data_IF_198644535532
#
_entry.id   IF_198644535532
#
_cell.length_a   1.000
_cell.length_b   1.000
_cell.length_c   1.000
_cell.angle_alpha   90.00
_cell.angle_beta   90.00
_cell.angle_gamma   90.00
#
_symmetry.space_group_name_H-M   'P 1'
#
loop_
_entity.id
_entity.type
_entity.pdbx_description
1 polymer ?
#
# COMPACT_ATOMS: atom_id res chain seq x y z
N UNK A 1 -8.74 3.85 -11.78
CA UNK A 1 -8.64 4.17 -10.46
C UNK A 1 -9.27 4.59 -9.41
N UNK A 2 -10.02 4.00 -8.27
CA UNK A 2 -10.26 4.94 -7.48
C UNK A 2 -10.11 6.50 -6.75
N UNK A 3 -9.28 6.39 -7.02
CA UNK A 3 -8.03 7.93 -7.09
C UNK A 3 -8.38 9.28 -8.16
N UNK A 4 -8.39 8.30 -9.21
CA UNK A 4 -8.80 9.75 -9.85
C UNK A 4 -9.49 10.78 -10.01
N UNK A 5 -9.05 11.87 -9.98
CA UNK A 5 -9.87 12.78 -10.12
C UNK A 5 -9.62 13.74 -8.55
N UNK A 6 -9.26 13.01 -7.24
CA UNK A 6 -9.08 13.65 -6.07
C UNK A 6 -7.54 14.42 -6.27
N UNK A 7 -7.51 15.16 -5.56
CA UNK A 7 -6.40 16.58 -5.55
C UNK A 7 -5.49 15.99 -4.98
N UNK A 8 -5.12 14.74 -4.97
CA UNK A 8 -3.80 14.04 -4.68
C UNK A 8 -2.99 13.10 -5.40
N UNK A 9 -4.48 13.01 -6.65
CA UNK A 9 -3.91 11.89 -7.59
C UNK A 9 -2.74 11.75 -8.27
N UNK A 10 -2.08 13.66 -8.66
CA UNK A 10 -1.10 13.17 -9.56
C UNK A 10 0.08 13.42 -8.71
N UNK A 11 0.59 14.16 -7.62
CA UNK A 11 1.55 13.55 -7.09
C UNK A 11 1.40 12.01 -6.07
N UNK A 12 0.23 11.43 -6.25
CA UNK A 12 0.38 9.70 -6.00
C UNK A 12 1.25 9.10 -7.86
N UNK A 13 0.50 9.26 -8.50
CA UNK A 13 1.47 8.70 -9.65
C UNK A 13 2.74 8.89 -9.67
N UNK A 14 3.25 10.61 -9.45
CA UNK A 14 4.45 10.66 -9.26
C UNK A 14 5.19 9.78 -8.57
N UNK A 15 4.72 9.68 -7.43
CA UNK A 15 5.59 8.95 -6.31
C UNK A 15 5.50 7.35 -6.46
N UNK A 16 4.39 6.76 -7.11
CA UNK A 16 4.85 5.41 -7.52
C UNK A 16 5.23 4.67 -8.25
N UNK A 17 5.58 5.61 -9.38
CA UNK A 17 6.53 5.61 -10.41
C UNK A 17 8.10 6.05 -9.98
N UNK A 18 8.44 7.20 -9.70
CA UNK A 18 9.52 7.28 -8.62
C UNK A 18 11.01 7.01 -8.81
N UNK A 19 10.78 5.19 -8.75
CA UNK A 19 11.67 4.20 -8.83
C UNK A 19 10.66 2.73 -8.28
N UNK A 20 11.89 2.12 -8.29
CA UNK A 20 11.57 0.59 -8.47
C UNK A 20 10.74 -0.31 -6.90
N UNK A 21 9.98 -0.97 -7.15
CA UNK A 21 9.25 -1.76 -6.17
C UNK A 21 9.11 -2.86 -6.34
N UNK A 22 9.14 -3.62 -5.12
CA UNK A 22 8.76 -4.95 -4.75
C UNK A 22 7.60 -5.26 -4.36
N UNK A 23 7.01 -6.06 -5.47
CA UNK A 23 5.29 -6.62 -5.20
C UNK A 23 6.03 -8.28 -4.44
N UNK A 24 5.03 -8.75 -3.73
CA UNK A 24 4.60 -9.67 -2.56
C UNK A 24 3.08 -10.28 -2.80
N UNK A 25 2.36 -11.23 -2.89
CA UNK A 25 1.10 -11.76 -2.70
C UNK A 25 1.21 -13.02 -1.09
N UNK A 26 0.73 -12.75 -0.33
CA UNK A 26 0.41 -12.98 1.03
C UNK A 26 -0.54 -13.91 1.45
N UNK A 27 -0.51 -14.87 1.42
CA UNK A 27 -1.38 -16.37 1.66
C UNK A 27 -1.86 -16.31 2.73
N UNK A 28 -3.25 -16.23 3.99
CA UNK A 28 -2.88 -17.32 5.00
C UNK A 28 -4.61 -16.35 5.04
N UNK A 29 -4.96 -17.46 6.07
CA UNK A 29 -6.16 -16.79 7.16
C UNK A 29 -5.94 -15.62 7.74
N UNK A 30 -7.17 -14.84 7.10
CA UNK A 30 -7.47 -12.93 7.58
C UNK A 30 -6.33 -12.15 6.64
N UNK A 31 -5.39 -13.10 5.96
CA UNK A 31 -4.20 -12.26 5.43
C UNK A 31 -4.52 -10.50 5.29
N UNK A 32 -5.38 -10.34 4.58
CA UNK A 32 -5.80 -8.72 4.42
C UNK A 32 -5.52 -7.63 5.55
N UNK A 33 -6.32 -8.69 6.90
CA UNK A 33 -6.43 -8.07 8.29
C UNK A 33 -4.69 -7.70 9.03
N UNK A 34 -4.15 -9.05 8.69
CA UNK A 34 -3.17 -9.64 9.40
C UNK A 34 -2.05 -8.45 8.72
N UNK A 35 -1.79 -8.36 7.69
CA UNK A 35 -1.10 -7.78 6.60
C UNK A 35 -0.96 -5.95 7.21
N UNK A 36 -2.38 -5.15 7.47
CA UNK A 36 -2.41 -4.04 7.42
C UNK A 36 -2.19 -3.80 9.02
N UNK A 37 -2.59 -4.80 10.15
CA UNK A 37 -1.76 -4.81 11.28
C UNK A 37 -0.82 -4.47 11.18
N UNK A 38 0.38 -5.88 10.47
CA UNK A 38 1.75 -5.12 10.71
C UNK A 38 2.27 -4.30 10.15
N UNK A 39 1.60 -3.66 8.96
CA UNK A 39 1.65 -2.26 8.42
C UNK A 39 1.73 -0.92 9.10
N UNK A 40 0.61 -1.13 10.21
CA UNK A 40 0.42 0.03 10.93
C UNK A 40 -0.78 0.89 10.04
N UNK A 41 -1.10 2.07 10.90
CA UNK A 41 -1.90 3.20 10.04
C UNK A 41 -1.52 3.85 9.21
N UNK A 42 -2.19 4.13 8.35
CA UNK A 42 -1.67 4.83 7.26
C UNK A 42 -1.54 6.34 7.37
N UNK A 43 -2.11 7.19 8.90
CA UNK A 43 -1.84 8.39 9.20
C UNK A 43 -0.11 8.37 10.45
N UNK A 44 0.62 8.60 10.00
CA UNK A 44 2.33 8.75 10.58
C UNK A 44 1.64 9.27 11.94
N UNK A 45 1.13 10.02 12.21
CA UNK A 45 0.43 10.40 13.87
C UNK A 45 -0.19 9.42 14.65
N UNK A 46 -0.20 7.78 13.69
CA UNK A 46 -1.26 7.19 14.88
C UNK A 46 -1.20 5.78 14.39
N UNK A 47 0.95 5.84 14.10
CA UNK A 47 1.15 4.54 14.10
C UNK A 47 1.86 4.22 15.43
N UNK A 48 1.59 2.49 15.77
CA UNK A 48 2.08 2.21 16.55
C UNK A 48 3.58 1.29 16.55
N UNK A 49 4.46 1.13 17.72
CA UNK A 49 5.54 0.40 17.90
C UNK A 49 5.56 -0.64 17.21
N UNK A 50 6.23 -1.64 17.08
CA UNK A 50 6.73 -2.34 16.01
C UNK A 50 5.08 -2.76 14.97
N UNK A 51 5.07 -2.06 14.40
CA UNK A 51 4.56 -2.22 12.83
C UNK A 51 5.84 -1.57 11.93
N UNK A 52 5.53 -1.71 11.14
CA UNK A 52 6.03 -1.21 9.30
C UNK A 52 6.82 0.13 9.55
N UNK A 53 5.36 0.97 9.49
CA UNK A 53 5.28 2.18 9.28
C UNK A 53 5.95 3.31 10.66
N UNK A 54 5.52 2.13 11.80
CA UNK A 54 5.83 3.12 13.12
C UNK A 54 7.52 2.72 13.56
N UNK A 55 8.01 1.73 12.98
CA UNK A 55 9.43 1.07 13.54
C UNK A 55 10.09 2.17 12.55
N UNK A 56 10.00 2.16 11.34
CA UNK A 56 10.17 3.04 10.17
C UNK A 56 9.62 4.16 9.75
N UNK A 57 9.46 5.24 10.75
CA UNK A 57 8.62 6.23 10.37
C UNK A 57 9.39 7.68 10.19
N UNK A 58 11.02 7.60 10.75
CA UNK A 58 11.50 8.59 10.33
C UNK A 58 11.79 8.65 8.55
N UNK A 59 11.29 8.07 7.77
CA UNK A 59 11.33 7.58 6.44
C UNK A 59 9.80 7.92 5.82
N UNK A 60 8.67 8.25 6.91
CA UNK A 60 8.04 8.81 6.11
C UNK A 60 7.90 10.52 5.46
N UNK A 61 7.16 10.56 4.99
CA UNK A 61 6.85 12.16 4.06
C UNK A 61 5.85 12.29 3.47
N UNK A 62 5.08 13.33 4.22
CA UNK A 62 3.63 14.04 3.71
C UNK A 62 4.84 15.07 2.89
N UNK A 63 4.28 14.60 1.41
CA UNK A 63 4.20 16.32 0.64
C UNK A 63 3.54 16.97 0.20
N UNK A 64 3.92 18.57 0.25
CA UNK A 64 2.81 19.56 0.21
C UNK A 64 1.93 19.33 -0.49
N UNK A 65 1.30 18.32 -1.61
CA UNK A 65 0.16 18.26 -2.37
C UNK A 65 -0.76 17.19 -1.29
N UNK A 66 0.23 17.09 -0.53
CA UNK A 66 -0.81 16.19 1.00
C UNK A 66 -0.78 14.21 0.27
N UNK A 67 -0.20 13.65 -0.70
CA UNK A 67 0.61 12.33 -0.44
C UNK A 67 1.14 12.29 0.36
N UNK A 68 1.14 10.48 1.35
CA UNK A 68 1.72 10.14 2.51
C UNK A 68 2.64 9.36 1.39
N UNK A 69 3.75 9.41 1.63
CA UNK A 69 4.82 8.10 1.32
C UNK A 69 5.44 7.55 2.88
N UNK A 70 4.55 6.49 3.21
CA UNK A 70 4.56 5.73 4.61
C UNK A 70 5.18 4.05 4.22
N UNK A 71 5.71 4.24 3.05
CA UNK A 71 6.79 2.61 2.66
C UNK A 71 6.21 1.76 2.12
N UNK A 72 5.12 1.50 2.23
CA UNK A 72 4.22 0.37 2.12
C UNK A 72 2.46 0.19 1.41
N UNK A 73 2.43 -0.32 1.15
CA UNK A 73 1.18 -0.58 0.09
C UNK A 73 0.76 -2.16 0.32
N UNK A 74 -0.29 -2.02 0.42
CA UNK A 74 -1.47 -3.59 1.01
C UNK A 74 -2.79 -2.98 1.11
N UNK A 75 -3.32 -4.08 -0.09
CA UNK A 75 -4.99 -3.96 -0.29
C UNK A 75 -5.96 -3.66 1.04
N UNK A 76 -7.07 -3.27 1.06
CA UNK A 76 -7.96 -3.03 1.91
C UNK A 76 -8.94 -3.98 2.35
N UNK A 77 -9.37 -4.56 0.92
CA UNK A 77 -10.33 -5.83 0.91
C UNK A 77 -9.87 -6.54 -0.29
N UNK A 78 -10.87 -7.53 -0.24
CA UNK A 78 -10.90 -8.77 -1.41
C UNK A 78 -10.74 -8.19 -2.69
N UNK A 79 -11.46 -7.43 -2.69
CA UNK A 79 -11.78 -6.93 -4.05
C UNK A 79 -10.51 -6.30 -4.40
N UNK A 80 -10.28 -5.39 -4.12
CA UNK A 80 -8.83 -4.39 -4.18
C UNK A 80 -7.58 -5.38 -4.22
N UNK A 81 -7.35 -6.60 -3.39
CA UNK A 81 -6.54 -7.50 -3.91
C UNK A 81 -6.74 -8.01 -4.73
N UNK A 82 -7.94 -8.63 -5.53
CA UNK A 82 -8.06 -9.45 -6.75
C UNK A 82 -7.36 -8.25 -8.08
N UNK A 83 -7.89 -7.25 -7.93
CA UNK A 83 -7.74 -6.16 -8.52
C UNK A 83 -6.31 -5.76 -8.89
N UNK A 84 -5.76 -5.59 -7.59
CA UNK A 84 -4.10 -5.64 -7.55
C UNK A 84 -3.26 -6.52 -8.45
N UNK A 85 -3.36 -7.67 -7.29
CA UNK A 85 -2.85 -8.96 -7.72
C UNK A 85 -3.11 -9.33 -9.45
N UNK A 86 -4.05 -8.64 -10.49
CA UNK A 86 -4.07 -8.97 -11.64
C UNK A 86 -3.60 -7.88 -12.12
N UNK A 87 -3.03 -6.63 -11.65
CA UNK A 87 -2.32 -5.87 -12.27
C UNK A 87 -0.57 -6.13 -12.43
N UNK A 88 -0.30 -6.32 -11.14
CA UNK A 88 1.28 -6.40 -10.90
C UNK A 88 1.31 -8.24 -11.54
N UNK A 89 0.86 -9.15 -11.02
CA UNK A 89 1.46 -10.60 -11.48
C UNK A 89 0.22 -10.93 -12.59
N UNK A 90 0.01 -10.96 -13.51
CA UNK A 90 -0.70 -10.90 -15.11
C UNK A 90 -0.62 -12.59 -15.36
N UNK A 91 -1.10 -13.27 -14.80
CA UNK A 91 -0.92 -14.78 -15.14
C UNK A 91 0.20 -15.46 -14.19
N UNK A 92 1.39 -14.70 -13.69
CA UNK A 92 2.38 -15.98 -13.05
C UNK A 92 2.21 -16.27 -11.33
N UNK A 93 1.25 -16.38 -10.68
CA UNK A 93 0.48 -16.66 -9.49
C UNK A 93 -0.91 -17.22 -9.99
N UNK A 94 -1.25 -18.05 -9.64
CA UNK A 94 -2.45 -19.16 -10.00
C UNK A 94 -3.65 -18.88 -9.17
N UNK A 95 -3.67 -17.65 -8.61
CA UNK A 95 -4.74 -17.20 -7.91
C UNK A 95 -5.83 -17.04 -9.24
N UNK A 96 -6.59 -17.86 -8.75
CA UNK A 96 -7.81 -17.70 -9.18
C UNK A 96 -8.89 -16.88 -9.11
N UNK A 97 -9.31 -15.81 -10.33
CA UNK A 97 -10.35 -14.77 -10.55
C UNK A 97 -11.85 -15.24 -9.90
#
# INVERSE_FOLDING_TARGET
SPHLGKKFYDGLIDFITSGPVVCSVVEGRDAIAKVRDIMGATDPREVAAGTVRGDLKEENVTTPLGTIKNLVHGSDSLESARREIAIFFKGEIGYES
#
